data_IF_480439024372
#
_entry.id   IF_480439024372
#
_cell.length_a   1.000
_cell.length_b   1.000
_cell.length_c   1.000
_cell.angle_alpha   90.00
_cell.angle_beta   90.00
_cell.angle_gamma   90.00
#
_symmetry.space_group_name_H-M   'P 1'
#
loop_
_entity.id
_entity.type
_entity.pdbx_description
1 polymer ?
#
# COMPACT_ATOMS: atom_id res chain seq x y z
N UNK A 1 6.54 -9.33 50.57
CA UNK A 1 6.24 -8.84 49.65
C UNK A 1 6.24 -9.61 48.22
N UNK A 2 4.96 -10.67 48.02
CA UNK A 2 5.73 -11.17 47.00
C UNK A 2 4.60 -10.98 45.67
N UNK A 3 5.03 -10.04 45.01
CA UNK A 3 4.19 -9.65 43.94
C UNK A 3 5.48 -8.14 43.06
N UNK A 4 6.80 -9.13 42.56
CA UNK A 4 7.00 -8.29 41.17
C UNK A 4 6.90 -9.57 39.74
N UNK A 5 7.26 -10.64 40.64
CA UNK A 5 7.07 -11.52 39.18
C UNK A 5 6.05 -12.11 37.91
N UNK A 6 4.74 -12.00 38.82
CA UNK A 6 3.35 -12.22 37.71
C UNK A 6 3.41 -11.07 36.94
N UNK A 7 3.62 -9.88 37.13
CA UNK A 7 3.72 -8.49 36.66
C UNK A 7 3.91 -8.78 35.39
N UNK A 8 5.98 -8.87 36.10
CA UNK A 8 6.73 -8.85 34.77
C UNK A 8 6.86 -10.13 33.93
N UNK A 9 6.15 -10.84 34.29
CA UNK A 9 6.04 -11.85 32.91
C UNK A 9 4.63 -11.84 32.17
N UNK A 10 3.21 -10.84 32.97
CA UNK A 10 2.78 -9.90 32.16
C UNK A 10 3.05 -9.42 31.05
N UNK A 11 3.74 -8.36 31.51
CA UNK A 11 4.74 -6.86 30.91
C UNK A 11 5.34 -7.60 30.14
N UNK A 12 6.02 -8.60 30.23
CA UNK A 12 7.01 -9.44 28.91
C UNK A 12 5.98 -10.17 28.03
N UNK A 13 5.01 -10.74 28.39
CA UNK A 13 4.48 -11.30 27.15
C UNK A 13 3.33 -10.45 26.37
N UNK A 14 2.89 -9.12 27.11
CA UNK A 14 2.44 -8.03 26.20
C UNK A 14 3.38 -7.66 25.61
N UNK A 15 4.70 -7.22 25.73
CA UNK A 15 5.65 -6.72 24.75
C UNK A 15 5.88 -7.56 23.93
N UNK A 16 6.09 -9.06 23.95
CA UNK A 16 6.47 -10.20 22.61
C UNK A 16 5.03 -10.17 21.87
N UNK A 17 3.25 -10.03 22.40
CA UNK A 17 2.47 -9.80 21.60
C UNK A 17 2.78 -8.62 20.80
N UNK A 18 3.01 -7.48 20.86
CA UNK A 18 3.31 -6.32 20.30
C UNK A 18 4.29 -6.80 19.22
N UNK A 19 4.94 -7.33 18.99
CA UNK A 19 6.56 -7.84 17.96
C UNK A 19 5.49 -8.49 17.16
N UNK A 20 4.56 -9.37 17.23
CA UNK A 20 3.77 -9.54 16.11
C UNK A 20 2.96 -8.80 15.28
N UNK A 21 2.94 -7.37 15.51
CA UNK A 21 2.57 -6.65 14.79
C UNK A 21 3.11 -6.11 13.54
N UNK A 22 4.45 -6.17 14.01
CA UNK A 22 5.45 -5.68 13.03
C UNK A 22 5.70 -7.00 11.80
N UNK A 23 5.10 -7.68 11.18
CA UNK A 23 5.70 -8.54 10.41
C UNK A 23 5.80 -7.85 8.95
N UNK A 24 6.66 -7.25 9.16
CA UNK A 24 7.48 -6.31 8.41
C UNK A 24 8.76 -7.90 7.48
N UNK A 25 8.29 -9.38 7.22
CA UNK A 25 8.64 -10.21 6.87
C UNK A 25 9.53 -9.55 5.46
N UNK A 26 10.77 -9.11 5.60
CA UNK A 26 11.68 -9.10 4.36
C UNK A 26 12.28 -9.74 3.53
N UNK A 27 10.85 -10.57 2.76
CA UNK A 27 10.96 -11.19 1.58
C UNK A 27 11.20 -10.42 0.64
N UNK A 28 11.64 -10.56 -0.01
CA UNK A 28 11.94 -9.62 -1.10
C UNK A 28 10.26 -8.40 -1.38
N UNK A 29 10.58 -7.25 -1.35
CA UNK A 29 9.51 -5.98 -1.30
C UNK A 29 8.74 -6.62 -2.50
N UNK A 30 7.32 -6.10 -1.77
CA UNK A 30 6.31 -6.06 -2.53
C UNK A 30 6.34 -5.69 -4.13
N UNK A 31 7.41 -4.89 -4.17
CA UNK A 31 8.00 -4.19 -5.66
C UNK A 31 8.92 -4.62 -6.60
N UNK A 32 9.59 -5.56 -5.21
CA UNK A 32 10.84 -6.19 -6.26
C UNK A 32 12.69 -5.67 -4.97
N UNK A 33 13.28 -6.38 -4.73
CA UNK A 33 14.61 -6.79 -4.13
C UNK A 33 15.37 -5.10 -4.11
N UNK A 34 15.14 -4.50 -5.02
CA UNK A 34 15.90 -3.49 -5.23
C UNK A 34 15.63 -2.15 -5.20
N UNK A 35 13.74 -1.95 -4.71
CA UNK A 35 12.83 -1.17 -5.06
C UNK A 35 11.92 -1.05 -3.83
N UNK A 36 11.45 0.03 -3.30
CA UNK A 36 10.45 -0.03 -2.14
C UNK A 36 9.46 0.66 -2.79
N UNK A 37 8.06 0.44 -2.27
CA UNK A 37 7.15 0.94 -2.64
C UNK A 37 6.77 2.30 -2.61
N UNK A 38 7.56 2.98 -1.95
CA UNK A 38 7.56 4.56 -1.29
C UNK A 38 8.60 5.05 -2.85
N UNK A 39 9.74 4.54 -3.14
CA UNK A 39 10.30 5.01 -4.04
C UNK A 39 9.55 4.82 -5.95
N UNK A 40 8.36 3.95 -5.95
CA UNK A 40 7.70 3.60 -6.84
C UNK A 40 6.43 4.54 -6.63
N UNK A 41 5.82 4.91 -5.48
CA UNK A 41 5.13 5.74 -5.49
C UNK A 41 5.04 7.53 -5.76
N UNK A 42 6.70 7.73 -5.98
CA UNK A 42 6.93 8.81 -6.03
C UNK A 42 6.97 9.24 -7.72
N UNK A 43 7.06 8.06 -8.79
CA UNK A 43 6.63 7.53 -9.99
C UNK A 43 5.53 7.70 -10.59
N UNK A 44 4.78 7.72 -9.34
CA UNK A 44 2.63 8.44 -9.63
C UNK A 44 2.59 9.58 -8.84
N UNK A 45 3.30 10.19 -8.62
CA UNK A 45 3.58 11.76 -8.58
C UNK A 45 2.30 12.86 -9.90
N UNK A 46 2.30 12.09 -10.61
CA UNK A 46 1.34 12.55 -12.16
C UNK A 46 -0.31 12.58 -11.68
N UNK A 47 -0.17 10.94 -11.02
CA UNK A 47 -1.33 10.72 -10.31
C UNK A 47 -1.91 11.12 -9.32
N UNK A 48 -1.72 12.17 -8.82
CA UNK A 48 -1.53 12.39 -7.33
C UNK A 48 -3.21 13.05 -7.15
N UNK A 49 -3.64 13.82 -7.75
CA UNK A 49 -4.90 14.65 -7.98
C UNK A 49 -5.82 13.59 -8.44
N UNK A 50 -5.73 12.57 -9.36
CA UNK A 50 -6.59 11.20 -9.78
C UNK A 50 -6.86 10.69 -8.59
N UNK A 51 -5.78 10.45 -7.75
CA UNK A 51 -5.92 9.48 -6.26
C UNK A 51 -6.34 10.38 -5.09
N UNK A 52 -6.34 11.39 -4.74
CA UNK A 52 -7.45 12.64 -3.91
C UNK A 52 -8.71 12.70 -4.72
N UNK A 53 -9.08 12.72 -5.74
CA UNK A 53 -10.20 13.19 -5.98
C UNK A 53 -10.87 12.22 -7.52
N UNK A 54 -11.97 11.38 -7.24
CA UNK A 54 -12.82 10.61 -7.78
C UNK A 54 -12.88 10.74 -9.18
N UNK A 55 -13.58 12.20 -8.85
CA UNK A 55 -13.55 12.75 -10.26
C UNK A 55 -12.74 13.66 -11.29
N UNK A 56 -11.52 13.90 -10.63
CA UNK A 56 -10.44 14.62 -11.28
C UNK A 56 -10.23 14.14 -12.52
N UNK A 57 -9.55 14.02 -13.47
CA UNK A 57 -9.17 13.64 -15.07
C UNK A 57 -7.95 12.97 -14.81
N UNK A 58 -7.79 11.70 -15.19
CA UNK A 58 -6.56 11.22 -15.33
C UNK A 58 -5.46 11.63 -16.22
N UNK A 59 -4.55 11.69 -16.15
CA UNK A 59 -3.42 12.14 -17.20
C UNK A 59 -3.16 11.03 -18.00
N UNK A 60 -2.76 11.03 -19.38
CA UNK A 60 -1.67 9.76 -20.15
C UNK A 60 -0.26 9.20 -19.22
N UNK A 61 0.03 10.49 -18.42
CA UNK A 61 1.41 9.13 -17.85
C UNK A 61 1.20 9.05 -16.58
N UNK A 62 0.00 9.48 -15.87
CA UNK A 62 -0.70 8.72 -14.75
C UNK A 62 -0.63 7.55 -15.08
N UNK A 63 -1.60 6.92 -16.26
CA UNK A 63 -2.05 5.74 -16.83
C UNK A 63 -1.13 4.76 -16.98
N UNK A 64 -0.08 5.54 -17.82
CA UNK A 64 1.60 4.68 -18.28
C UNK A 64 2.19 3.64 -17.58
N UNK A 65 2.11 4.76 -16.10
CA UNK A 65 2.51 4.26 -14.47
C UNK A 65 1.97 2.89 -13.96
N UNK A 66 0.32 3.29 -14.03
CA UNK A 66 -0.41 2.60 -13.40
C UNK A 66 -0.62 1.31 -14.32
N UNK A 67 -0.44 1.44 -15.55
CA UNK A 67 -0.34 -0.18 -16.32
C UNK A 67 0.91 -0.63 -16.13
N UNK A 68 1.94 -0.09 -16.22
CA UNK A 68 3.64 -0.59 -15.85
C UNK A 68 3.41 -1.22 -14.01
N UNK A 69 2.79 -0.46 -13.25
CA UNK A 69 2.79 -1.15 -12.07
C UNK A 69 1.62 -2.19 -11.57
N UNK A 70 0.43 -1.67 -12.57
CA UNK A 70 -0.46 -2.68 -11.90
C UNK A 70 -0.19 -4.26 -12.79
N UNK A 71 1.09 -4.70 -13.67
CA UNK A 71 1.68 -6.35 -14.30
C UNK A 71 1.81 -6.76 -12.94
N UNK A 72 2.49 -5.83 -11.55
CA UNK A 72 2.75 -6.24 -10.41
C UNK A 72 1.48 -5.93 -9.39
N UNK A 73 0.16 -6.86 -9.15
CA UNK A 73 -0.71 -6.45 -8.22
C UNK A 73 0.15 -6.23 -6.74
N UNK A 74 0.68 -7.09 -5.98
CA UNK A 74 0.84 -7.09 -4.80
C UNK A 74 1.89 -5.77 -4.63
N UNK A 75 2.79 -5.41 -5.96
CA UNK A 75 3.31 -3.36 -5.78
C UNK A 75 2.41 -2.66 -5.53
N UNK A 76 1.42 -3.00 -7.08
CA UNK A 76 0.53 -1.67 -6.73
C UNK A 76 0.10 -1.38 -5.62
N UNK A 77 -0.50 -2.56 -4.87
CA UNK A 77 -1.48 -2.65 -3.36
C UNK A 77 -0.18 -1.80 -2.40
N UNK A 78 1.23 -2.24 -2.24
CA UNK A 78 2.01 -1.79 -1.99
C UNK A 78 2.48 0.29 -1.60
N UNK A 79 2.36 0.22 -3.04
CA UNK A 79 1.98 2.03 -3.44
C UNK A 79 1.51 2.44 -2.66
N UNK A 80 0.00 1.70 -3.11
CA UNK A 80 -1.42 2.43 -2.51
C UNK A 80 -1.29 2.67 -1.59
N UNK A 81 -1.22 2.12 -0.42
CA UNK A 81 -0.70 1.91 0.92
C UNK A 81 0.43 2.31 1.68
N UNK A 82 1.37 2.92 0.24
CA UNK A 82 2.52 3.58 1.42
C UNK A 82 2.73 4.16 2.13
N UNK A 83 3.59 5.11 2.87
CA UNK A 83 3.74 6.31 3.29
C UNK A 83 4.00 7.48 2.64
N UNK A 84 4.92 7.03 1.35
CA UNK A 84 4.34 8.54 0.31
C UNK A 84 2.91 8.73 0.38
N UNK A 85 2.26 7.47 0.13
CA UNK A 85 1.06 7.82 -0.63
C UNK A 85 -0.01 8.21 0.72
N UNK A 86 -0.13 7.88 1.77
CA UNK A 86 -1.01 8.65 3.14
C UNK A 86 -0.01 9.94 3.46
N UNK A 87 0.84 10.17 3.13
CA UNK A 87 1.45 11.49 3.57
C UNK A 87 1.11 12.44 2.58
N UNK A 88 1.11 12.15 0.93
CA UNK A 88 0.10 13.01 0.17
C UNK A 88 -1.20 13.09 -0.04
N UNK A 89 -1.88 12.65 0.78
CA UNK A 89 -3.10 12.75 1.00
C UNK A 89 -3.78 11.80 0.15
N UNK A 90 -3.70 10.82 -0.26
CA UNK A 90 -3.66 10.10 -1.12
C UNK A 90 -5.14 9.20 -0.51
N UNK A 91 -6.24 9.21 -0.86
CA UNK A 91 -7.41 8.22 -0.37
C UNK A 91 -7.62 6.71 -1.06
N UNK A 92 -6.88 5.48 -0.39
CA UNK A 92 -6.73 4.45 -1.46
C UNK A 92 -7.83 4.09 -2.06
N UNK A 93 -9.33 3.91 -1.21
CA UNK A 93 -10.54 3.71 -2.06
C UNK A 93 -10.29 4.44 -3.86
N UNK A 94 -10.06 5.97 -3.09
CA UNK A 94 -10.22 6.37 -4.92
C UNK A 94 -8.98 6.14 -5.83
N UNK A 95 -7.65 5.57 -4.96
CA UNK A 95 -6.17 5.30 -5.60
C UNK A 95 -6.69 3.71 -6.29
N UNK A 96 -7.21 3.34 -5.77
CA UNK A 96 -7.77 1.78 -6.50
C UNK A 96 -8.40 1.68 -7.55
N UNK A 97 -9.37 3.08 -7.74
CA UNK A 97 -10.17 3.02 -9.17
C UNK A 97 -9.59 3.95 -9.80
N UNK A 98 -8.27 4.55 -10.06
CA UNK A 98 -7.40 4.76 -11.63
C UNK A 98 -6.96 3.30 -12.39
N UNK A 99 -6.63 2.53 -11.99
CA UNK A 99 -6.92 1.64 -13.07
C UNK A 99 -8.29 1.55 -13.88
N UNK A 100 -8.93 1.77 -13.27
CA UNK A 100 -10.36 1.31 -14.09
C UNK A 100 -11.03 2.74 -14.97
N UNK A 101 -10.70 4.09 -14.13
CA UNK A 101 -10.19 5.16 -15.01
C UNK A 101 -9.46 4.90 -16.27
N UNK A 102 -8.28 4.74 -16.25
CA UNK A 102 -7.66 4.47 -17.01
C UNK A 102 -7.82 3.52 -17.96
N UNK A 103 -8.73 3.08 -17.68
CA UNK A 103 -9.24 1.70 -18.63
C UNK A 103 -8.37 0.65 -19.47
N UNK A 104 -7.44 0.00 -18.55
CA UNK A 104 -6.65 -1.18 -18.58
C UNK A 104 -7.14 -1.71 -18.91
N UNK A 105 -7.07 -2.89 -19.53
CA UNK A 105 -7.16 -4.35 -19.82
C UNK A 105 -7.32 -5.22 -19.42
N UNK A 106 -5.60 -5.40 -18.69
CA UNK A 106 -5.22 -6.74 -18.15
C UNK A 106 -5.38 -6.19 -16.40
N UNK A 107 -5.98 -5.62 -15.97
CA UNK A 107 -6.57 -4.93 -14.89
C UNK A 107 -6.54 -6.23 -13.93
N UNK A 108 -5.61 -6.17 -12.36
CA UNK A 108 -6.01 -7.30 -11.66
C UNK A 108 -7.22 -7.26 -10.49
N UNK A 109 -8.44 -7.19 -11.21
CA UNK A 109 -9.95 -7.02 -11.08
C UNK A 109 -9.81 -8.14 -9.79
N UNK A 110 -10.73 -8.00 -8.58
CA UNK A 110 -10.44 -8.92 -7.36
C UNK A 110 -9.47 -9.11 -6.40
N UNK A 111 -8.26 -8.39 -6.69
CA UNK A 111 -7.33 -8.67 -6.21
C UNK A 111 -7.13 -8.15 -4.72
N UNK A 112 -6.87 -8.68 -3.24
CA UNK A 112 -7.42 -8.00 -2.44
C UNK A 112 -5.99 -7.30 -1.83
N UNK A 113 -5.90 -6.00 -1.49
CA UNK A 113 -4.92 -5.09 -0.81
C UNK A 113 -5.44 -5.32 0.17
N UNK A 114 -4.79 -6.17 1.23
CA UNK A 114 -5.45 -6.14 2.69
C UNK A 114 -7.37 -5.78 3.05
N UNK A 115 -7.28 -4.55 3.47
CA UNK A 115 -8.94 -4.10 3.20
C UNK A 115 -9.46 -3.74 2.11
N UNK A 116 -9.01 -3.15 1.42
CA UNK A 116 -9.25 -2.77 -0.10
C UNK A 116 -9.23 -3.91 -1.26
N UNK A 117 -10.37 -3.84 -2.57
CA UNK A 117 -10.41 -4.69 -3.28
C UNK A 117 -9.97 -3.89 -4.46
N UNK A 118 -9.62 -4.52 -5.39
CA UNK A 118 -9.23 -3.90 -7.04
C UNK A 118 -10.45 -3.73 -7.58
N UNK A 119 -11.09 -2.77 -8.32
CA UNK A 119 -12.63 -3.29 -9.12
C UNK A 119 -12.11 -3.22 -10.49
#
# INVERSE_FOLDING_TARGET
MATPMKYICFVMFLAILSIGFFSQVDGAGECGKTTTPDKEAFKLAPCASAAQDENASVSSPCCAQVKKIGQNPPCLCAVMLSNTAKSSGIDPKIAMTIPKRCNIADRPVGYKCGAYTLP
#
